data_IF_966649992264
#
_entry.id   IF_966649992264
#
_cell.length_a   1.000
_cell.length_b   1.000
_cell.length_c   1.000
_cell.angle_alpha   90.00
_cell.angle_beta   90.00
_cell.angle_gamma   90.00
#
_symmetry.space_group_name_H-M   'P 1'
#
loop_
_entity.id
_entity.type
_entity.pdbx_description
1 polymer ?
#
# COMPACT_ATOMS: atom_id res chain seq x y z
N UNK A 1 0.94 18.69 2.02
CA UNK A 1 0.41 17.51 2.32
C UNK A 1 0.62 16.33 0.79
N UNK A 2 -0.38 16.75 -0.45
CA UNK A 2 -0.48 15.79 -1.83
C UNK A 2 1.24 15.68 -2.15
N UNK A 3 2.64 16.84 -2.25
CA UNK A 3 3.77 16.54 -2.65
C UNK A 3 4.09 16.05 -1.43
N UNK A 4 4.05 15.64 -0.06
CA UNK A 4 5.01 15.26 0.61
C UNK A 4 4.42 13.68 0.37
N UNK A 5 3.06 12.97 0.22
CA UNK A 5 2.67 11.58 -0.43
C UNK A 5 3.01 11.50 -1.94
N UNK A 6 3.06 12.26 -2.56
CA UNK A 6 4.06 11.95 -4.04
C UNK A 6 5.25 11.60 -3.56
N UNK A 7 6.13 12.50 -2.80
CA UNK A 7 7.22 12.15 -2.32
C UNK A 7 7.69 10.69 -2.33
N UNK A 8 6.28 10.48 -1.09
CA UNK A 8 7.08 9.28 -0.30
C UNK A 8 6.92 7.59 -1.02
N UNK A 9 6.15 8.00 -2.47
CA UNK A 9 5.66 6.82 -3.13
C UNK A 9 6.69 6.78 -4.24
N UNK A 10 7.23 8.09 -4.57
CA UNK A 10 8.86 8.14 -5.65
C UNK A 10 10.03 7.27 -4.88
N UNK A 11 10.03 7.98 -3.40
CA UNK A 11 11.15 7.73 -2.65
C UNK A 11 11.39 6.22 -2.26
N UNK A 12 10.28 5.29 -2.11
CA UNK A 12 9.85 4.04 -1.79
C UNK A 12 10.57 2.74 -2.56
N UNK A 13 11.62 3.22 -3.62
CA UNK A 13 12.93 1.97 -4.05
C UNK A 13 13.70 2.64 -3.65
N UNK A 14 14.52 3.51 -3.06
CA UNK A 14 15.58 3.51 -2.54
C UNK A 14 15.46 2.77 -1.01
N UNK A 15 14.20 2.93 -0.41
CA UNK A 15 14.15 3.04 0.90
C UNK A 15 14.17 0.83 1.12
N UNK A 16 13.87 0.30 0.14
CA UNK A 16 14.10 -1.26 0.16
C UNK A 16 15.35 -2.05 1.04
N UNK A 17 16.54 -1.07 1.23
CA UNK A 17 17.47 -1.12 2.49
C UNK A 17 17.07 -1.73 4.03
N UNK A 18 16.05 -2.21 4.11
CA UNK A 18 15.71 -2.03 5.54
C UNK A 18 16.00 -3.63 5.53
N UNK A 19 16.60 -4.10 6.61
CA UNK A 19 17.36 -5.42 7.05
C UNK A 19 16.37 -6.46 7.14
N UNK A 20 15.13 -6.13 7.76
CA UNK A 20 14.06 -7.24 7.99
C UNK A 20 12.64 -6.74 7.26
N UNK A 21 11.96 -8.57 7.18
CA UNK A 21 11.11 -8.74 6.14
C UNK A 21 9.98 -8.04 6.99
N UNK A 22 9.91 -7.78 8.04
CA UNK A 22 8.65 -6.89 8.83
C UNK A 22 8.76 -5.51 8.48
N UNK A 23 9.49 -4.75 8.42
CA UNK A 23 10.34 -3.34 7.39
C UNK A 23 9.52 -2.94 6.64
N UNK A 24 10.11 -4.26 5.63
CA UNK A 24 9.39 -4.01 4.50
C UNK A 24 8.26 -4.23 4.22
N UNK A 25 7.58 -5.16 4.84
CA UNK A 25 6.08 -4.93 4.68
C UNK A 25 5.35 -3.68 4.80
N UNK A 26 6.29 -3.10 6.23
CA UNK A 26 5.58 -2.23 6.89
C UNK A 26 5.66 -0.66 5.72
N UNK A 27 6.73 -0.31 4.99
CA UNK A 27 6.59 0.38 4.17
C UNK A 27 6.20 -0.13 2.93
N UNK A 28 5.72 -1.12 2.72
CA UNK A 28 5.00 -1.33 1.55
C UNK A 28 3.55 -1.25 1.48
N UNK A 29 3.38 -1.83 3.05
CA UNK A 29 1.69 -1.25 3.71
C UNK A 29 1.57 0.41 3.69
N UNK A 30 2.46 1.21 3.92
CA UNK A 30 2.88 2.17 3.54
C UNK A 30 2.39 2.93 2.64
N UNK A 31 2.85 2.56 1.42
CA UNK A 31 2.84 2.83 -0.42
C UNK A 31 1.65 2.99 -0.59
N UNK A 32 0.57 1.44 -0.04
CA UNK A 32 -0.48 0.97 -0.97
C UNK A 32 -1.85 2.15 0.07
N UNK A 33 -1.16 2.93 1.30
CA UNK A 33 -2.02 3.61 2.01
C UNK A 33 -1.78 4.87 1.20
N UNK A 34 -0.95 5.45 0.15
CA UNK A 34 -0.34 7.22 -0.06
C UNK A 34 -1.52 7.08 -1.21
N UNK A 35 -1.19 5.91 -1.74
CA UNK A 35 -2.07 5.60 -3.32
C UNK A 35 -3.00 5.45 -3.01
N UNK A 36 -4.33 5.00 -2.37
CA UNK A 36 -5.36 4.75 -1.29
C UNK A 36 -6.11 6.61 -1.36
N UNK A 37 -5.18 7.10 -0.54
CA UNK A 37 -5.15 8.95 -0.03
C UNK A 37 -5.22 9.69 -1.67
N UNK A 38 -4.14 9.16 -2.33
CA UNK A 38 -4.00 10.17 -3.51
C UNK A 38 -5.50 9.70 -4.59
N UNK A 39 -5.82 8.36 -4.74
CA UNK A 39 -7.38 8.27 -5.45
C UNK A 39 -8.68 8.70 -5.08
N UNK A 40 -8.38 8.84 -3.35
CA UNK A 40 -10.00 9.62 -3.00
C UNK A 40 -9.79 10.98 -3.27
N UNK A 41 -8.72 11.54 -3.74
CA UNK A 41 -8.93 12.96 -3.89
C UNK A 41 -8.45 13.40 -5.57
N UNK A 42 -8.27 12.31 -5.82
CA UNK A 42 -8.12 12.32 -7.42
C UNK A 42 -9.53 12.72 -8.52
N UNK A 43 -9.41 13.08 -9.68
CA UNK A 43 -10.82 12.72 -10.26
C UNK A 43 -10.39 12.30 -11.93
N UNK A 44 -11.35 11.62 -12.13
CA UNK A 44 -11.30 11.50 -13.58
C UNK A 44 -10.05 10.53 -13.59
N UNK A 45 -8.95 10.09 -14.99
CA UNK A 45 -7.83 9.18 -15.19
C UNK A 45 -7.13 9.19 -14.34
N UNK A 46 -6.56 10.20 -13.24
CA UNK A 46 -5.64 10.34 -12.45
C UNK A 46 -6.47 9.53 -11.43
N UNK A 47 -7.59 9.32 -10.79
CA UNK A 47 -8.28 8.31 -9.98
C UNK A 47 -8.10 7.08 -10.64
N UNK A 48 -8.40 6.76 -11.45
CA UNK A 48 -8.58 5.33 -12.10
C UNK A 48 -7.06 4.79 -11.88
N UNK A 49 -6.29 5.68 -12.65
CA UNK A 49 -4.07 5.30 -12.81
C UNK A 49 -3.90 5.35 -10.80
N UNK A 50 -4.46 5.75 -10.18
CA UNK A 50 -3.97 5.58 -8.80
C UNK A 50 -4.70 4.20 -7.46
N UNK A 51 -5.97 4.07 -8.11
CA UNK A 51 -7.07 3.19 -7.83
C UNK A 51 -5.89 1.66 -8.09
N UNK A 52 -5.47 2.04 -9.58
CA UNK A 52 -4.44 0.60 -10.04
C UNK A 52 -3.47 0.25 -8.95
N UNK A 53 -2.55 1.32 -9.15
CA UNK A 53 -1.44 1.60 -8.25
C UNK A 53 -1.92 0.89 -6.92
N UNK A 54 -2.52 1.20 -6.39
CA UNK A 54 -3.16 1.30 -4.99
C UNK A 54 -3.46 -0.72 -5.01
N UNK A 55 -4.37 -0.98 -5.88
CA UNK A 55 -4.67 -2.61 -5.96
C UNK A 55 -3.07 -3.38 -6.05
N UNK A 56 -2.29 -2.90 -7.10
CA UNK A 56 -1.10 -3.96 -7.62
C UNK A 56 -0.14 -3.55 -6.20
N UNK A 57 -0.38 -2.45 -5.10
CA UNK A 57 0.90 -2.93 -4.04
C UNK A 57 0.49 -3.32 -3.36
N UNK A 58 -1.18 -3.49 -2.64
CA UNK A 58 -1.67 -4.07 -1.91
C UNK A 58 -1.73 -5.49 -2.07
N UNK A 59 -2.12 -6.11 -3.60
CA UNK A 59 -1.79 -7.08 -3.44
C UNK A 59 -0.54 -7.99 -3.74
N UNK A 60 1.07 -6.94 -4.23
CA UNK A 60 1.91 -7.74 -3.94
C UNK A 60 2.63 -7.96 -2.63
N UNK A 61 1.94 -6.92 -1.93
CA UNK A 61 2.49 -6.40 -0.28
C UNK A 61 1.87 -7.95 -0.09
N UNK A 62 0.40 -8.35 0.01
CA UNK A 62 -0.25 -9.27 0.33
C UNK A 62 0.39 -10.64 0.40
N UNK A 63 0.69 -10.89 -0.80
CA UNK A 63 1.13 -12.21 -1.24
C UNK A 63 2.70 -12.01 -0.49
N UNK A 64 3.69 -10.83 -0.34
CA UNK A 64 5.46 -11.38 0.27
C UNK A 64 4.82 -11.62 1.34
N UNK A 65 3.87 -10.82 2.33
CA UNK A 65 3.45 -11.30 3.56
C UNK A 65 2.62 -12.76 4.06
N UNK A 66 2.03 -13.19 3.23
CA UNK A 66 1.88 -14.47 3.19
C UNK A 66 2.49 -15.34 3.36
N UNK A 67 3.92 -15.40 2.10
CA UNK A 67 4.61 -16.09 2.34
C UNK A 67 5.98 -15.99 3.42
N UNK A 68 5.97 -14.86 4.11
CA UNK A 68 6.79 -14.09 4.88
C UNK A 68 6.95 -14.21 6.70
N UNK A 69 5.26 -14.19 6.48
CA UNK A 69 4.70 -14.06 7.99
C UNK A 69 3.29 -15.51 8.19
N UNK A 70 3.63 -15.42 9.38
CA UNK A 70 2.33 -16.41 10.40
C UNK A 70 1.34 -15.84 10.04
N UNK A 71 -0.34 -16.46 9.64
CA UNK A 71 -1.53 -15.95 9.47
C UNK A 71 -2.09 -14.81 10.38
N UNK A 72 -1.64 -15.50 11.73
CA UNK A 72 -2.23 -14.49 13.08
C UNK A 72 -0.74 -13.06 13.39
N UNK A 73 0.13 -12.68 11.98
CA UNK A 73 1.08 -11.91 12.34
C UNK A 73 0.06 -10.20 12.51
N UNK A 74 0.60 -9.84 13.28
CA UNK A 74 0.11 -8.30 13.09
C UNK A 74 0.34 -7.55 12.23
N UNK A 75 1.36 -7.23 11.39
CA UNK A 75 1.57 -6.93 10.30
C UNK A 75 1.00 -7.49 9.02
N UNK A 76 0.34 -9.02 9.05
CA UNK A 76 -0.42 -9.40 7.81
C UNK A 76 -1.89 -8.85 8.07
N UNK A 77 -1.93 -8.97 9.36
CA UNK A 77 -3.37 -8.58 9.90
C UNK A 77 -3.25 -7.18 9.75
N UNK A 78 -3.00 -6.29 9.73
CA UNK A 78 -3.33 -5.03 9.37
C UNK A 78 -2.98 -4.69 8.14
N UNK A 79 -2.44 -5.34 6.92
CA UNK A 79 -2.44 -4.85 5.64
C UNK A 79 -3.19 -5.60 5.19
N UNK A 80 -4.10 -6.61 5.68
CA UNK A 80 -5.67 -7.48 5.16
C UNK A 80 -6.68 -6.48 5.56
N UNK A 81 -6.87 -5.65 6.57
CA UNK A 81 -7.62 -4.73 7.13
C UNK A 81 -7.38 -3.45 5.82
N UNK A 82 -6.18 -2.76 5.85
CA UNK A 82 -6.17 -1.83 4.87
C UNK A 82 -6.64 -2.27 3.47
N UNK A 83 -6.28 -3.44 3.05
CA UNK A 83 -6.74 -4.05 1.65
C UNK A 83 -8.36 -4.11 1.57
N UNK A 84 -8.72 -4.47 2.87
CA UNK A 84 -10.33 -4.52 2.75
C UNK A 84 -11.22 -2.99 3.15
N UNK A 85 -10.34 -2.26 3.69
CA UNK A 85 -11.43 -0.62 3.26
C UNK A 85 -10.88 -0.18 2.07
N UNK A 86 -9.66 -0.73 1.35
CA UNK A 86 -9.41 0.19 0.18
C UNK A 86 -10.71 -0.81 -0.80
N UNK A 87 -10.97 -2.02 -0.99
CA UNK A 87 -11.64 -2.26 -1.89
C UNK A 87 -13.19 -1.92 -1.17
N UNK A 88 -13.56 -1.74 -0.09
CA UNK A 88 -14.94 -0.89 0.65
C UNK A 88 -15.06 0.43 -0.06
N UNK A 89 -13.94 1.60 0.54
CA UNK A 89 -13.60 2.70 -0.02
C UNK A 89 -13.87 3.30 -1.33
N UNK A 90 -12.92 2.62 -2.06
CA UNK A 90 -12.69 3.32 -2.93
C UNK A 90 -12.89 2.32 -4.66
N UNK A 91 -13.39 0.93 -4.17
CA UNK A 91 -13.57 -0.22 -5.54
C UNK A 91 -14.73 0.23 -6.04
N UNK A 92 -15.43 0.20 -4.50
CA UNK A 92 -17.28 -0.23 -4.98
C UNK A 92 -17.76 1.39 -4.28
#
# INVERSE_FOLDING_TARGET
MLAAMKKVVESNSELISTPTTESKIFFLKMKGNYYRYLAEISTDNERQKFVEESKDVYTNDFDIAQYQTAAIHSVRLALALNFSIFYYEIIM
#
